data_IF_246110174558
#
_entry.id   IF_246110174558
#
_cell.length_a   1.000
_cell.length_b   1.000
_cell.length_c   1.000
_cell.angle_alpha   90.00
_cell.angle_beta   90.00
_cell.angle_gamma   90.00
#
_symmetry.space_group_name_H-M   'P 1'
#
loop_
_entity.id
_entity.type
_entity.pdbx_description
1 polymer ?
#
# COMPACT_ATOMS: atom_id res chain seq x y z
N UNK A 1 4.91 -9.33 -29.11
CA UNK A 1 4.83 -9.42 -27.73
C UNK A 1 3.43 -9.01 -27.87
N UNK A 2 2.09 -8.89 -27.67
CA UNK A 2 0.76 -8.38 -27.44
C UNK A 2 1.46 -7.13 -26.68
N UNK A 3 0.94 -5.91 -27.06
CA UNK A 3 0.92 -4.44 -26.19
C UNK A 3 -1.03 -4.80 -25.95
N UNK A 4 -1.16 -5.07 -24.73
CA UNK A 4 -2.98 -5.52 -24.45
C UNK A 4 -2.97 -3.67 -23.82
N UNK A 5 -3.60 -3.20 -25.18
CA UNK A 5 -4.79 -1.69 -24.80
C UNK A 5 -5.21 -1.85 -24.09
N UNK A 6 -4.65 -0.85 -23.33
CA UNK A 6 -5.09 -0.59 -21.99
C UNK A 6 -4.84 -0.56 -20.78
N UNK A 7 -3.17 -0.78 -20.95
CA UNK A 7 -2.56 -0.85 -19.62
C UNK A 7 -1.88 0.14 -19.38
N UNK A 8 -1.61 0.92 -18.36
CA UNK A 8 -1.13 2.07 -18.26
C UNK A 8 0.08 1.96 -17.34
N UNK A 9 0.85 2.33 -17.19
CA UNK A 9 1.95 2.32 -16.18
C UNK A 9 1.84 3.87 -15.24
N UNK A 10 2.11 3.80 -13.99
CA UNK A 10 2.01 4.40 -13.15
C UNK A 10 3.01 5.37 -12.21
N UNK A 11 3.11 6.59 -12.66
CA UNK A 11 4.48 6.97 -11.92
C UNK A 11 4.01 7.56 -10.14
N UNK A 12 5.07 7.73 -9.30
CA UNK A 12 5.38 8.06 -7.88
C UNK A 12 6.50 8.57 -7.37
N UNK A 13 6.77 9.01 -6.51
CA UNK A 13 7.54 10.14 -6.39
C UNK A 13 9.17 9.53 -5.89
N UNK A 14 9.22 8.20 -6.22
CA UNK A 14 10.76 7.19 -6.25
C UNK A 14 10.84 6.88 -7.22
N UNK A 15 10.04 6.76 -8.33
CA UNK A 15 9.94 5.59 -9.53
C UNK A 15 8.11 5.54 -10.24
N UNK A 16 8.58 4.57 -11.28
CA UNK A 16 7.65 4.38 -11.84
C UNK A 16 7.45 2.64 -11.75
N UNK A 17 5.73 2.49 -11.34
CA UNK A 17 6.01 1.19 -10.85
C UNK A 17 6.14 -0.10 -12.09
N UNK A 18 6.91 -1.05 -11.31
CA UNK A 18 6.67 -2.20 -12.32
C UNK A 18 5.55 -2.47 -13.05
N UNK A 19 4.60 -2.99 -12.09
CA UNK A 19 3.58 -3.48 -12.90
C UNK A 19 2.31 -2.32 -13.66
N UNK A 20 2.02 -2.62 -14.44
CA UNK A 20 0.76 -1.87 -15.08
C UNK A 20 -0.12 -2.27 -14.67
N UNK A 21 -1.25 -1.13 -14.88
CA UNK A 21 -2.84 -1.15 -14.45
C UNK A 21 -3.63 -1.05 -15.50
N UNK A 22 -4.99 -1.21 -15.07
CA UNK A 22 -6.04 -0.62 -16.00
C UNK A 22 -6.70 0.48 -15.66
N UNK A 23 -7.34 1.39 -16.15
CA UNK A 23 -8.20 2.41 -16.04
C UNK A 23 -8.61 1.98 -14.71
N UNK A 24 -9.44 1.19 -14.33
CA UNK A 24 -10.79 0.24 -13.55
C UNK A 24 -10.22 0.26 -12.35
N UNK A 25 -8.59 -0.11 -12.23
CA UNK A 25 -8.12 0.28 -10.76
C UNK A 25 -7.58 1.01 -10.27
N UNK A 26 -7.92 2.72 -10.98
CA UNK A 26 -7.35 3.85 -11.12
C UNK A 26 -8.11 4.78 -10.40
N UNK A 27 -8.55 5.37 -9.10
CA UNK A 27 -9.41 6.65 -9.20
C UNK A 27 -9.00 8.05 -9.76
N UNK A 28 -9.40 8.49 -10.38
CA UNK A 28 -9.23 9.21 -11.28
C UNK A 28 -9.06 10.52 -9.99
N UNK A 29 -8.55 11.39 -9.24
CA UNK A 29 -7.95 12.27 -8.46
C UNK A 29 -7.93 13.84 -9.73
N UNK A 30 -8.97 14.97 -9.39
CA UNK A 30 -9.23 16.63 -9.98
C UNK A 30 -7.62 17.40 -9.83
N UNK A 31 -6.62 16.61 -8.82
CA UNK A 31 -5.78 17.78 -8.62
C UNK A 31 -4.51 17.02 -9.26
N UNK A 32 -3.69 17.76 -9.90
CA UNK A 32 -2.48 17.16 -10.11
C UNK A 32 -1.60 17.27 -8.79
N UNK A 33 -0.74 15.99 -8.37
CA UNK A 33 -0.23 16.29 -7.15
C UNK A 33 1.39 16.18 -7.82
N UNK A 34 2.06 15.91 -8.49
CA UNK A 34 3.14 15.25 -9.38
C UNK A 34 3.05 15.54 -10.81
N UNK A 35 4.53 16.50 -10.89
CA UNK A 35 4.70 16.55 -12.51
C UNK A 35 5.37 14.88 -12.74
N UNK A 36 4.91 14.73 -14.29
CA UNK A 36 5.53 13.99 -15.15
C UNK A 36 6.58 13.84 -15.14
N UNK A 37 7.73 15.22 -15.30
CA UNK A 37 9.12 15.22 -15.51
C UNK A 37 9.54 14.99 -13.62
N UNK A 38 8.93 15.09 -12.87
CA UNK A 38 9.32 14.91 -11.18
C UNK A 38 9.63 13.53 -11.38
N UNK A 39 9.15 12.69 -11.76
CA UNK A 39 8.99 11.19 -11.63
C UNK A 39 10.44 10.69 -12.33
N UNK A 40 11.00 9.57 -11.25
CA UNK A 40 11.89 9.55 -12.02
C UNK A 40 12.01 7.75 -13.18
N UNK A 41 12.49 7.62 -13.74
CA UNK A 41 12.59 6.37 -14.35
C UNK A 41 12.73 5.40 -13.61
N UNK A 42 12.97 4.56 -12.63
CA UNK A 42 13.52 3.95 -11.70
C UNK A 42 12.34 2.82 -11.57
N UNK A 43 12.57 1.58 -11.63
CA UNK A 43 11.11 0.96 -11.02
C UNK A 43 11.42 0.25 -9.84
N UNK A 44 9.93 0.94 -9.40
CA UNK A 44 9.99 0.16 -8.34
C UNK A 44 8.47 -0.45 -8.21
N UNK A 45 8.72 -1.58 -7.10
CA UNK A 45 7.76 -2.63 -6.92
C UNK A 45 6.36 -1.96 -6.44
N UNK A 46 5.22 -2.69 -6.06
CA UNK A 46 4.00 -1.80 -5.57
C UNK A 46 4.33 -1.93 -4.30
N UNK A 47 4.69 -2.71 -3.85
CA UNK A 47 4.92 -3.25 -1.84
C UNK A 47 6.09 -2.32 -1.47
N UNK A 48 7.08 -1.94 -2.18
CA UNK A 48 8.12 -0.56 -1.94
C UNK A 48 7.31 0.54 -1.18
N UNK A 49 6.91 1.10 -2.43
CA UNK A 49 5.83 1.94 -2.17
C UNK A 49 5.00 2.12 -1.37
N UNK A 50 4.21 1.66 -1.13
CA UNK A 50 3.13 0.98 -0.20
C UNK A 50 4.07 0.81 1.37
N UNK A 51 5.26 0.19 1.41
CA UNK A 51 5.91 0.39 2.69
C UNK A 51 6.28 1.59 3.18
N UNK A 52 6.93 2.90 2.09
CA UNK A 52 7.06 3.75 2.31
C UNK A 52 6.39 4.60 2.72
N UNK A 53 5.24 4.23 2.30
CA UNK A 53 4.01 5.53 2.46
C UNK A 53 3.09 5.11 3.45
N UNK A 54 3.48 4.05 3.87
CA UNK A 54 2.70 3.45 5.22
C UNK A 54 3.34 3.17 6.48
N UNK A 55 4.71 3.87 6.49
CA UNK A 55 5.66 3.93 7.61
C UNK A 55 6.16 2.53 7.79
N UNK A 56 6.51 1.86 6.93
CA UNK A 56 6.76 0.49 7.05
C UNK A 56 5.76 -0.24 7.70
N UNK A 57 4.52 0.02 7.91
CA UNK A 57 3.21 -1.10 8.18
C UNK A 57 3.47 -2.17 6.89
N UNK A 58 3.11 -1.24 5.78
CA UNK A 58 2.87 -1.92 4.08
C UNK A 58 1.82 -2.80 4.21
N UNK A 59 2.23 -3.93 3.84
CA UNK A 59 1.09 -5.24 4.33
C UNK A 59 1.25 -6.37 5.45
N UNK A 60 2.10 -5.83 6.55
CA UNK A 60 1.84 -6.86 7.96
C UNK A 60 0.89 -6.31 8.39
N UNK A 61 0.54 -7.62 8.89
CA UNK A 61 -0.99 -8.27 9.78
C UNK A 61 0.05 -8.62 10.72
N UNK A 62 -1.14 -8.67 12.06
CA UNK A 62 -0.78 -9.42 13.26
C UNK A 62 -2.21 -10.71 12.87
N UNK A 63 -1.67 -11.80 13.61
CA UNK A 63 -2.46 -12.81 13.47
C UNK A 63 -3.54 -13.05 14.55
N UNK A 64 -4.22 -11.14 15.82
CA UNK A 64 -5.14 -11.41 16.75
C UNK A 64 -5.89 -12.77 16.26
N UNK A 65 -6.72 -13.25 17.03
CA UNK A 65 -7.91 -14.09 16.89
C UNK A 65 -8.88 -13.93 17.59
N UNK A 66 -8.78 -13.06 19.07
CA UNK A 66 -9.26 -11.99 19.67
C UNK A 66 -8.69 -10.74 20.18
N UNK A 67 -9.77 -9.57 20.05
CA UNK A 67 -9.42 -8.46 20.30
C UNK A 67 -8.18 -8.57 21.36
N UNK A 68 -7.33 -7.17 21.00
CA UNK A 68 -5.83 -6.83 21.83
C UNK A 68 -5.87 -7.44 23.29
N UNK A 69 -6.69 -8.32 24.10
CA UNK A 69 -6.65 -8.60 25.53
C UNK A 69 -5.16 -9.01 25.84
N UNK A 70 -4.33 -9.87 25.21
CA UNK A 70 -3.85 -10.92 25.20
C UNK A 70 -1.90 -10.32 25.16
N UNK A 71 -2.17 -8.95 24.92
CA UNK A 71 -0.40 -8.19 24.55
C UNK A 71 0.31 -9.29 23.59
N UNK A 72 -0.32 -10.30 22.68
CA UNK A 72 0.29 -10.69 21.94
C UNK A 72 0.53 -10.34 20.73
N UNK A 73 -0.18 -9.15 20.32
CA UNK A 73 0.21 -8.75 19.19
C UNK A 73 0.71 -8.22 18.20
N UNK A 74 1.79 -8.42 16.81
CA UNK A 74 2.98 -8.29 16.32
C UNK A 74 2.74 -7.23 16.37
N UNK A 75 2.08 -6.62 15.36
CA UNK A 75 1.91 -4.90 15.47
C UNK A 75 2.33 -4.38 16.73
N UNK A 76 1.51 -4.27 17.75
CA UNK A 76 1.54 -3.62 18.78
C UNK A 76 3.18 -3.45 19.48
N UNK A 77 3.86 -5.33 19.69
CA UNK A 77 5.21 -5.46 19.56
C UNK A 77 5.95 -4.50 18.63
N UNK A 78 5.57 -4.39 17.56
CA UNK A 78 7.02 -3.52 16.43
C UNK A 78 6.14 -1.85 16.76
N UNK A 79 5.44 -1.56 17.57
CA UNK A 79 5.33 -0.31 18.12
C UNK A 79 4.09 0.11 16.61
N UNK A 80 3.57 -0.61 16.05
CA UNK A 80 2.65 -0.89 14.87
C UNK A 80 1.37 -0.81 15.47
N UNK A 81 0.49 0.19 14.82
CA UNK A 81 -1.10 0.29 14.30
C UNK A 81 -1.04 -0.88 13.62
N UNK A 82 -2.63 -1.41 13.93
CA UNK A 82 -3.42 -2.66 13.14
C UNK A 82 -4.30 -2.00 11.98
N UNK A 83 -3.82 -2.01 10.92
CA UNK A 83 -4.93 -2.02 9.70
C UNK A 83 -5.84 -2.77 9.70
N UNK A 84 -7.07 -2.40 9.25
CA UNK A 84 -8.00 -3.48 8.81
C UNK A 84 -7.85 -4.94 8.09
N UNK A 85 -6.59 -5.14 7.93
CA UNK A 85 -6.43 -6.69 7.48
C UNK A 85 -6.11 -7.66 9.04
N UNK A 86 -5.69 -6.56 10.04
CA UNK A 86 -5.38 -7.68 11.07
C UNK A 86 -6.85 -7.97 11.84
N UNK A 87 -7.50 -7.11 11.45
CA UNK A 87 -9.37 -7.54 13.07
C UNK A 87 -10.27 -7.72 12.41
N UNK A 88 -10.16 -7.99 10.44
CA UNK A 88 -11.17 -8.29 9.53
C UNK A 88 -12.92 -7.97 10.05
N UNK A 89 -12.71 -6.97 11.05
CA UNK A 89 -14.17 -6.38 11.09
C UNK A 89 -14.06 -6.46 12.62
N UNK A 90 -13.52 -7.43 13.28
CA UNK A 90 -13.51 -7.45 15.08
C UNK A 90 -13.27 -6.33 15.90
N UNK A 91 -13.54 -5.86 16.59
CA UNK A 91 -13.04 -5.01 17.59
C UNK A 91 -11.55 -4.94 17.98
N UNK A 92 -10.37 -3.94 17.84
CA UNK A 92 -9.66 -4.09 18.01
C UNK A 92 -9.10 -2.64 18.56
N UNK A 93 -8.56 -2.69 19.70
CA UNK A 93 -7.87 -1.73 20.58
C UNK A 93 -6.55 -0.75 20.14
N UNK A 94 -6.16 -1.37 18.87
CA UNK A 94 -4.92 -1.39 18.46
C UNK A 94 -5.33 -0.76 17.33
N UNK A 95 -5.79 0.29 16.70
CA UNK A 95 -6.24 0.74 15.35
C UNK A 95 -5.35 2.06 15.13
#
# INVERSE_FOLDING_TARGET
MAECKGLDTVGYREGKFSSKFAAADLQVISKNLLCIDEVPDAKIPLRTAVTKATGGQGYVKCMCLSGWSSGRCSCSRKKLLCNSRCYLGKPCKNV
#
